data_IF_266419872087
#
_entry.id   IF_266419872087
#
_cell.length_a   1.000
_cell.length_b   1.000
_cell.length_c   1.000
_cell.angle_alpha   90.00
_cell.angle_beta   90.00
_cell.angle_gamma   90.00
#
_symmetry.space_group_name_H-M   'P 1'
#
loop_
_entity.id
_entity.type
_entity.pdbx_description
1 polymer ?
#
# COMPACT_ATOMS: atom_id res chain seq x y z
N UNK A 1 -0.03 -19.03 -9.99
CA UNK A 1 0.78 -17.71 -10.18
C UNK A 1 0.71 -17.24 -8.64
N UNK A 2 1.21 -17.63 -7.51
CA UNK A 2 1.15 -17.18 -6.26
C UNK A 2 1.85 -16.07 -5.72
N UNK A 3 1.32 -14.72 -5.32
CA UNK A 3 1.77 -13.38 -4.98
C UNK A 3 2.47 -13.46 -3.89
N UNK A 4 4.04 -13.05 -3.85
CA UNK A 4 5.03 -13.20 -3.15
C UNK A 4 5.26 -11.43 -2.50
N UNK A 5 5.00 -11.20 -1.56
CA UNK A 5 4.77 -9.80 -1.24
C UNK A 5 7.02 -9.62 -1.29
N UNK A 6 6.89 -8.60 -1.54
CA UNK A 6 7.91 -8.12 -1.89
C UNK A 6 8.62 -7.15 -0.94
N UNK A 7 7.91 -6.48 -0.03
CA UNK A 7 8.09 -5.66 0.94
C UNK A 7 7.87 -6.11 2.50
N UNK A 8 8.06 -5.20 3.36
CA UNK A 8 8.01 -5.54 4.73
C UNK A 8 6.26 -5.14 5.00
N UNK A 9 5.32 -6.00 5.43
CA UNK A 9 4.47 -6.06 5.93
C UNK A 9 4.08 -5.95 7.01
N UNK A 10 3.72 -5.35 7.72
CA UNK A 10 3.17 -5.36 9.57
C UNK A 10 2.05 -4.62 9.94
N UNK A 11 1.21 -5.38 10.94
CA UNK A 11 -0.17 -5.01 11.27
C UNK A 11 0.32 -3.32 11.92
N UNK A 12 -0.89 -2.82 10.87
CA UNK A 12 -0.57 -1.20 11.45
C UNK A 12 -0.97 -1.06 13.23
N UNK A 13 -2.29 -1.54 13.49
CA UNK A 13 -3.38 -1.92 14.82
C UNK A 13 -3.26 -2.64 15.39
N UNK A 14 -2.10 -3.69 16.08
CA UNK A 14 -2.33 -4.30 16.59
C UNK A 14 -2.95 -5.16 17.93
N UNK A 15 -4.32 -5.45 18.14
CA UNK A 15 -5.38 -5.76 18.84
C UNK A 15 -6.68 -4.92 18.96
N UNK A 16 -6.73 -4.39 17.69
CA UNK A 16 -7.95 -3.65 17.41
C UNK A 16 -9.27 -4.97 16.64
N UNK A 17 -8.30 -5.63 16.10
CA UNK A 17 -9.24 -7.00 15.46
C UNK A 17 -9.30 -5.85 14.05
N UNK A 18 -8.41 -5.73 13.51
CA UNK A 18 -9.01 -4.51 12.22
C UNK A 18 -7.72 -5.46 10.86
N UNK A 19 -8.23 -5.66 10.27
CA UNK A 19 -7.18 -5.88 8.90
C UNK A 19 -7.00 -5.11 8.39
N UNK A 20 -5.70 -4.27 8.94
CA UNK A 20 -4.99 -3.15 8.60
C UNK A 20 -3.66 -3.21 8.34
N UNK A 21 -2.93 -3.11 7.48
CA UNK A 21 -1.61 -3.55 7.53
C UNK A 21 -0.67 -2.32 6.82
N UNK A 22 0.37 -1.89 7.63
CA UNK A 22 1.11 -0.76 6.68
C UNK A 22 2.53 -1.75 6.42
N UNK A 23 3.03 -1.00 5.23
CA UNK A 23 4.03 -1.72 4.19
C UNK A 23 5.38 -0.93 4.52
N UNK A 24 6.32 -1.39 3.92
CA UNK A 24 7.82 -0.80 4.84
C UNK A 24 8.97 -1.33 3.66
N UNK A 25 9.57 0.02 2.74
CA UNK A 25 11.13 -0.83 2.37
C UNK A 25 11.93 -0.14 3.55
N UNK A 26 12.23 -1.29 4.31
CA UNK A 26 13.32 -0.83 5.26
C UNK A 26 12.75 -0.31 6.03
N UNK A 27 13.32 1.16 6.57
CA UNK A 27 12.89 2.04 6.84
C UNK A 27 11.92 3.26 6.59
N UNK A 28 11.38 2.79 5.36
CA UNK A 28 10.74 4.10 4.67
C UNK A 28 9.32 3.52 4.64
N UNK A 29 8.23 3.99 5.15
CA UNK A 29 6.86 3.79 4.81
C UNK A 29 6.39 3.85 3.53
N UNK A 30 6.06 3.11 2.98
CA UNK A 30 5.51 2.66 1.42
C UNK A 30 4.20 3.07 0.98
N UNK A 31 3.49 2.43 2.11
CA UNK A 31 1.82 2.97 2.07
C UNK A 31 1.05 1.90 3.04
N UNK A 32 -0.06 1.65 2.78
CA UNK A 32 -1.32 0.73 3.99
C UNK A 32 -1.88 0.33 3.28
N UNK A 33 -2.45 -0.65 3.73
CA UNK A 33 -3.75 -1.39 3.24
C UNK A 33 -4.91 -1.47 4.31
N UNK A 34 -5.91 -1.00 4.52
CA UNK A 34 -6.94 -1.10 5.39
C UNK A 34 -8.41 -2.06 5.20
N UNK A 35 -8.79 -2.68 6.02
CA UNK A 35 -10.29 -3.30 5.43
C UNK A 35 -11.42 -2.23 5.59
N UNK A 36 -12.20 -1.53 4.73
CA UNK A 36 -13.08 -0.80 4.75
C UNK A 36 -15.02 -1.26 5.40
N UNK A 37 -14.95 -1.09 6.68
CA UNK A 37 -15.92 -1.72 7.04
C UNK A 37 -17.35 -0.13 7.48
N UNK A 38 -16.88 1.28 7.02
CA UNK A 38 -17.65 2.42 7.63
C UNK A 38 -18.19 2.73 6.12
N UNK A 39 -17.25 2.57 5.04
CA UNK A 39 -18.08 3.10 3.57
C UNK A 39 -19.51 2.18 3.20
N UNK A 40 -20.18 2.50 3.26
CA UNK A 40 -22.10 1.89 2.58
C UNK A 40 -21.42 1.58 1.09
N UNK A 41 -21.09 1.64 0.03
CA UNK A 41 -20.30 1.71 -1.07
C UNK A 41 -19.69 0.43 -1.19
N UNK A 42 -18.46 0.07 -0.31
CA UNK A 42 -17.01 0.33 -0.59
C UNK A 42 -16.77 -1.46 1.15
N UNK A 43 -18.11 -1.65 1.46
CA UNK A 43 -18.23 -2.58 2.56
C UNK A 43 -17.43 -3.61 2.63
N UNK A 44 -16.74 -4.00 3.31
CA UNK A 44 -15.25 -5.32 3.02
C UNK A 44 -14.75 -5.10 2.44
N UNK A 45 -14.04 -4.24 1.02
CA UNK A 45 -13.39 -3.43 0.46
C UNK A 45 -11.88 -3.62 1.45
N UNK A 46 -10.70 -3.94 0.77
CA UNK A 46 -9.25 -3.23 1.00
C UNK A 46 -9.27 -1.72 0.61
N UNK A 47 -9.21 -1.00 1.57
CA UNK A 47 -8.49 0.06 0.18
C UNK A 47 -7.11 0.33 0.69
N UNK A 48 -6.55 0.35 -0.26
CA UNK A 48 -4.81 0.74 -0.27
C UNK A 48 -4.46 2.28 -0.59
N UNK A 49 -3.51 2.39 -0.04
CA UNK A 49 -2.64 3.92 0.18
C UNK A 49 -1.13 4.12 0.11
N UNK A 50 -0.58 4.51 -1.22
CA UNK A 50 0.49 4.69 -1.25
C UNK A 50 0.68 6.47 -0.80
N UNK A 51 2.17 5.81 0.41
CA UNK A 51 2.15 7.04 1.19
C UNK A 51 3.89 6.99 1.19
N UNK A 52 4.70 6.76 0.30
CA UNK A 52 5.81 6.61 -0.04
C UNK A 52 6.24 8.32 0.08
N UNK A 53 7.10 8.78 1.25
CA UNK A 53 7.34 10.28 0.96
C UNK A 53 9.07 10.08 1.41
N UNK A 54 9.57 11.07 1.03
CA UNK A 54 11.05 11.72 1.15
C UNK A 54 11.80 12.58 -0.04
N UNK A 55 12.92 12.76 0.51
CA UNK A 55 13.27 13.94 -0.60
C UNK A 55 13.62 13.41 -1.98
N UNK A 56 13.46 11.86 -1.89
CA UNK A 56 13.42 10.87 -3.52
C UNK A 56 12.33 10.72 -4.12
N UNK A 57 11.31 11.54 -3.56
CA UNK A 57 9.53 11.49 -3.75
C UNK A 57 8.67 12.23 -4.09
N UNK A 58 9.42 13.50 -4.51
CA UNK A 58 8.41 14.75 -4.56
C UNK A 58 7.94 15.13 -5.68
N UNK A 59 7.86 13.80 -6.71
CA UNK A 59 6.74 13.63 -8.01
C UNK A 59 5.38 12.52 -7.75
N UNK A 60 4.98 12.91 -6.56
CA UNK A 60 3.98 11.72 -6.04
C UNK A 60 2.96 11.75 -7.48
N UNK A 61 3.19 10.32 -7.66
CA UNK A 61 2.40 9.06 -8.59
C UNK A 61 0.15 9.63 -8.12
N UNK A 62 -0.46 10.26 -8.72
CA UNK A 62 -1.77 9.66 -8.26
C UNK A 62 -2.53 8.61 -9.76
N UNK A 63 -3.31 7.92 -9.46
CA UNK A 63 -3.83 7.76 -8.32
C UNK A 63 -3.09 7.55 -6.84
N UNK A 64 -3.15 7.85 -5.13
CA UNK A 64 -2.30 7.16 -4.42
C UNK A 64 -2.75 6.45 -3.28
N UNK A 65 -4.34 6.21 -3.89
CA UNK A 65 -5.16 5.28 -3.37
C UNK A 65 -6.68 4.63 -4.10
N UNK A 66 -6.96 3.57 -3.64
CA UNK A 66 -7.60 2.66 -4.02
C UNK A 66 -8.62 1.26 -3.39
N UNK A 67 -9.69 0.66 -4.13
CA UNK A 67 -10.26 -0.27 -3.29
C UNK A 67 -10.10 -1.53 -4.27
N UNK A 68 -9.78 -2.22 -3.43
CA UNK A 68 -9.62 -3.70 -4.01
C UNK A 68 -9.96 -5.14 -3.42
N UNK A 69 -11.13 -5.78 -3.46
CA UNK A 69 -11.23 -7.09 -2.98
C UNK A 69 -11.05 -7.58 -1.56
N UNK A 70 -9.92 -8.03 -2.30
CA UNK A 70 -8.93 -9.03 -1.14
C UNK A 70 -7.45 -8.19 -0.75
N UNK A 71 -6.97 -8.51 0.72
CA UNK A 71 -6.01 -8.08 0.91
C UNK A 71 -4.74 -8.06 -0.23
N UNK A 72 -4.70 -8.83 -0.33
CA UNK A 72 -3.67 -9.41 -0.97
C UNK A 72 -3.57 -8.77 -2.44
N UNK A 73 -4.88 -8.25 -3.09
CA UNK A 73 -4.74 -7.11 -3.91
C UNK A 73 -4.28 -5.89 -3.84
N UNK A 74 -4.95 -5.18 -2.69
CA UNK A 74 -4.65 -4.13 -2.24
C UNK A 74 -3.19 -4.26 -2.01
N UNK A 75 -2.43 -5.08 -1.42
CA UNK A 75 -0.77 -4.83 -0.87
C UNK A 75 0.11 -4.97 -2.26
N UNK A 76 -0.59 -5.71 -3.26
CA UNK A 76 -0.15 -5.95 -4.68
C UNK A 76 -0.09 -4.10 -5.45
N UNK A 77 -1.24 -3.83 -5.24
CA UNK A 77 -1.42 -2.26 -5.89
C UNK A 77 -0.47 -1.08 -4.97
N UNK A 78 -0.19 -1.36 -3.80
CA UNK A 78 0.36 -0.64 -3.02
C UNK A 78 1.84 -0.87 -3.76
N UNK A 79 2.32 -2.13 -3.41
CA UNK A 79 3.81 -2.48 -4.25
C UNK A 79 3.93 -1.83 -5.62
N UNK A 80 2.97 -1.91 -6.50
CA UNK A 80 3.05 -1.46 -7.97
C UNK A 80 2.78 -0.32 -7.92
N UNK A 81 2.47 0.50 -7.31
CA UNK A 81 2.35 1.79 -7.40
C UNK A 81 3.61 2.53 -6.37
N UNK A 82 4.32 1.79 -5.79
CA UNK A 82 5.25 2.28 -5.34
C UNK A 82 6.49 2.20 -6.42
N UNK A 83 6.82 0.98 -6.73
CA UNK A 83 7.65 1.08 -7.83
C UNK A 83 7.63 1.55 -9.09
N UNK A 84 6.68 1.67 -9.79
CA UNK A 84 6.16 3.06 -10.57
C UNK A 84 6.35 4.41 -10.20
N UNK A 85 6.51 4.95 -8.84
CA UNK A 85 6.31 6.03 -8.32
C UNK A 85 8.30 6.27 -8.22
N UNK A 86 8.97 5.06 -7.64
CA UNK A 86 10.57 4.92 -7.96
C UNK A 86 10.77 4.86 -9.34
N UNK A 87 10.31 4.43 -10.22
CA UNK A 87 10.08 4.93 -11.60
C UNK A 87 10.06 6.51 -12.35
N UNK A 88 9.36 6.29 -11.56
CA UNK A 88 9.26 8.41 -11.88
C UNK A 88 10.19 9.01 -11.57
N UNK A 89 10.51 8.61 -10.20
CA UNK A 89 11.72 9.90 -9.75
C UNK A 89 12.86 9.18 -10.46
N UNK A 90 13.37 8.38 -11.18
CA UNK A 90 14.14 7.90 -11.54
C UNK A 90 14.94 6.91 -10.54
N UNK A 91 14.51 6.19 -9.79
CA UNK A 91 15.16 5.46 -8.58
C UNK A 91 14.78 4.12 -9.46
N UNK A 92 15.87 3.10 -9.33
CA UNK A 92 15.91 1.64 -9.63
C UNK A 92 14.32 1.18 -8.82
N UNK A 93 13.26 0.20 -9.49
CA UNK A 93 12.35 -0.75 -8.78
C UNK A 93 13.46 -2.17 -8.30
N UNK A 94 12.70 -2.31 -7.28
CA UNK A 94 13.24 -3.80 -6.47
C UNK A 94 12.73 -4.32 -6.80
#
# INVERSE_FOLDING_TARGET
>A
MTWQKKYSWRVTWPGEGHEDYSAYDGDLYIGRIMRDLTTHTHKNEFMWSGGAGGKSFNNRLMPHQGWEKEHWQAAKAVEDWYDAMRERNGLEPR
#
